data_IF_901359507008
#
_entry.id   IF_901359507008
#
_cell.length_a   1.000
_cell.length_b   1.000
_cell.length_c   1.000
_cell.angle_alpha   90.00
_cell.angle_beta   90.00
_cell.angle_gamma   90.00
#
_symmetry.space_group_name_H-M   'P 1'
#
loop_
_entity.id
_entity.type
_entity.pdbx_description
1 polymer ?
#
# COMPACT_ATOMS: atom_id res chain seq x y z
N UNK A 1 -1.80 -15.50 16.13
CA UNK A 1 -1.27 -14.30 16.11
C UNK A 1 -1.99 -13.27 17.26
N UNK A 2 -1.35 -12.58 18.03
CA UNK A 2 -2.13 -11.73 19.20
C UNK A 2 -2.30 -10.43 18.09
N UNK A 3 -3.20 -9.92 18.48
CA UNK A 3 -3.98 -8.52 17.53
C UNK A 3 -3.15 -7.49 17.79
N UNK A 4 -2.08 -7.15 18.77
CA UNK A 4 -1.19 -6.46 18.92
C UNK A 4 0.02 -6.83 18.05
N UNK A 5 0.59 -7.84 17.69
CA UNK A 5 1.33 -8.36 16.81
C UNK A 5 1.08 -7.70 15.50
N UNK A 6 -0.66 -8.37 15.40
CA UNK A 6 -0.85 -7.50 14.03
C UNK A 6 -0.85 -6.21 13.63
N UNK A 7 -1.22 -5.20 14.80
CA UNK A 7 -1.13 -3.90 14.60
C UNK A 7 0.39 -3.31 14.51
N UNK A 8 1.37 -3.73 14.93
CA UNK A 8 2.82 -3.85 14.74
C UNK A 8 3.02 -4.05 13.72
N UNK A 9 3.08 -5.44 12.91
CA UNK A 9 3.31 -5.75 11.73
C UNK A 9 3.03 -4.50 10.56
N UNK A 10 1.78 -4.03 10.90
CA UNK A 10 0.89 -3.04 9.99
C UNK A 10 1.79 -1.82 10.18
N UNK A 11 2.03 -1.50 11.36
CA UNK A 11 2.71 -0.10 11.33
C UNK A 11 3.82 -0.17 10.76
N UNK A 12 5.11 -1.34 11.34
CA UNK A 12 6.06 -1.63 10.74
C UNK A 12 6.52 -1.72 9.07
N UNK A 13 5.28 -2.36 8.37
CA UNK A 13 5.28 -2.12 6.89
C UNK A 13 4.30 -0.12 6.39
N UNK A 14 3.66 -0.21 7.37
CA UNK A 14 3.49 1.34 6.59
C UNK A 14 5.07 2.45 6.98
N UNK A 15 6.03 1.85 7.96
CA UNK A 15 6.71 2.96 8.03
C UNK A 15 8.00 2.12 6.49
N UNK A 16 7.44 1.18 6.06
CA UNK A 16 8.63 0.35 5.42
C UNK A 16 7.76 1.46 3.73
N UNK A 17 6.87 1.41 3.60
CA UNK A 17 6.21 1.90 2.60
C UNK A 17 6.41 3.84 2.60
N UNK A 18 6.60 4.49 3.42
CA UNK A 18 6.58 5.88 3.70
C UNK A 18 8.12 5.88 3.79
N UNK A 19 9.04 4.87 3.30
CA UNK A 19 10.44 5.18 2.51
C UNK A 19 10.64 5.09 1.39
N UNK A 20 9.62 4.67 1.07
CA UNK A 20 9.50 4.76 -0.87
C UNK A 20 9.77 5.39 -1.41
N UNK A 21 9.37 6.97 -1.00
CA UNK A 21 9.89 8.15 -1.75
C UNK A 21 10.73 8.32 -1.66
N UNK A 22 11.47 8.41 -0.41
CA UNK A 22 13.09 8.24 -0.29
C UNK A 22 13.80 7.33 -1.06
N UNK A 23 13.85 6.28 -1.17
CA UNK A 23 14.56 5.75 -2.04
C UNK A 23 14.06 5.86 -3.30
N UNK A 24 12.71 6.55 -4.11
CA UNK A 24 12.55 6.46 -5.33
C UNK A 24 12.91 7.91 -5.44
N UNK A 25 13.49 9.04 -4.91
CA UNK A 25 14.32 10.07 -4.96
C UNK A 25 16.18 9.52 -5.25
N UNK A 26 16.41 8.80 -4.26
CA UNK A 26 17.88 8.60 -4.30
C UNK A 26 18.26 7.91 -5.75
N UNK A 27 17.21 6.99 -6.22
CA UNK A 27 17.38 6.31 -8.13
C UNK A 27 17.15 7.64 -8.66
N UNK A 28 15.72 8.44 -8.90
CA UNK A 28 16.00 9.40 -9.61
C UNK A 28 16.77 11.03 -9.89
N UNK A 29 17.72 10.99 -8.85
CA UNK A 29 19.09 11.53 -8.68
C UNK A 29 20.33 10.86 -9.22
N UNK A 30 19.75 9.73 -10.01
CA UNK A 30 21.18 9.12 -10.70
C UNK A 30 20.14 9.03 -12.02
N UNK A 31 19.18 9.52 -12.34
CA UNK A 31 19.09 9.03 -13.70
C UNK A 31 17.68 8.03 -13.96
N UNK A 32 17.62 7.21 -12.69
CA UNK A 32 16.37 6.01 -12.78
C UNK A 32 15.53 6.72 -13.15
N UNK A 33 14.45 6.36 -14.90
CA UNK A 33 13.31 6.53 -14.91
C UNK A 33 12.29 5.87 -13.95
N UNK A 34 11.18 6.37 -14.24
CA UNK A 34 9.97 5.62 -13.47
C UNK A 34 9.36 4.64 -13.55
N UNK A 35 9.36 4.39 -14.91
CA UNK A 35 9.54 3.05 -15.50
C UNK A 35 10.41 2.10 -15.10
N UNK A 36 11.67 2.24 -15.47
CA UNK A 36 13.04 1.55 -14.96
C UNK A 36 12.38 0.94 -13.45
N UNK A 37 12.21 1.70 -12.40
CA UNK A 37 12.10 1.76 -10.92
C UNK A 37 11.11 0.91 -10.88
N UNK A 38 10.01 1.18 -11.32
CA UNK A 38 9.22 0.14 -11.00
C UNK A 38 9.30 -1.17 -11.95
N UNK A 39 9.56 -1.30 -12.86
CA UNK A 39 10.05 -2.93 -13.29
C UNK A 39 11.35 -3.41 -12.20
N UNK A 40 11.81 -2.92 -11.94
CA UNK A 40 13.17 -3.35 -10.82
C UNK A 40 12.42 -3.18 -9.53
N UNK A 41 11.69 -2.72 -9.43
CA UNK A 41 11.13 -3.37 -7.82
C UNK A 41 10.21 -4.22 -7.70
N UNK A 42 9.22 -4.69 -9.01
CA UNK A 42 8.41 -5.90 -9.28
C UNK A 42 9.78 -7.42 -9.63
N UNK A 43 10.53 -7.04 -10.73
CA UNK A 43 11.29 -8.20 -10.84
C UNK A 43 12.27 -8.40 -10.07
N UNK A 44 12.62 -7.71 -9.14
CA UNK A 44 13.60 -8.04 -8.31
C UNK A 44 13.32 -8.86 -7.00
N UNK A 45 12.06 -7.84 -6.79
CA UNK A 45 11.01 -8.65 -5.83
C UNK A 45 10.51 -10.10 -5.81
N UNK A 46 10.74 -9.97 -6.73
CA UNK A 46 9.77 -11.43 -7.61
C UNK A 46 11.21 -12.77 -6.96
N UNK A 47 11.73 -12.06 -8.20
CA UNK A 47 13.47 -12.96 -8.34
C UNK A 47 13.68 -13.61 -6.73
N UNK A 48 14.06 -12.63 -6.18
CA UNK A 48 14.29 -12.99 -4.48
C UNK A 48 13.27 -13.41 -4.02
N UNK A 49 12.04 -13.13 -4.00
CA UNK A 49 11.01 -14.21 -3.17
C UNK A 49 11.15 -15.41 -3.43
N UNK A 50 10.88 -15.73 -4.86
CA UNK A 50 10.84 -16.83 -5.58
C UNK A 50 12.61 -17.59 -5.46
N UNK A 51 14.00 -17.09 -5.22
CA UNK A 51 14.52 -17.42 -4.80
C UNK A 51 14.51 -18.11 -3.60
N UNK A 52 13.81 -17.19 -2.13
CA UNK A 52 13.67 -17.39 -0.90
C UNK A 52 12.46 -18.47 -0.86
N UNK A 53 11.51 -18.88 -1.74
CA UNK A 53 10.89 -19.96 -1.41
C UNK A 53 11.77 -21.43 -1.95
N UNK A 54 12.67 -21.03 -3.22
CA UNK A 54 13.37 -22.63 -3.44
C UNK A 54 14.36 -22.85 -2.52
N UNK A 55 15.12 -21.96 -1.41
CA UNK A 55 16.33 -22.46 -0.60
C UNK A 55 15.75 -22.98 0.47
N UNK A 56 14.65 -22.25 0.95
CA UNK A 56 13.40 -22.65 2.26
C UNK A 56 13.05 -24.48 2.40
N UNK A 57 13.34 -24.53 0.92
CA UNK A 57 11.91 -25.63 0.14
C UNK A 57 10.85 -25.70 0.53
N UNK A 58 10.16 -24.53 0.29
CA UNK A 58 8.73 -23.86 0.65
C UNK A 58 8.05 -24.57 -1.13
N UNK A 59 9.26 -25.02 -2.07
CA UNK A 59 8.33 -24.70 -3.23
C UNK A 59 7.09 -26.26 -3.24
N UNK A 60 7.58 -26.63 -2.33
CA UNK A 60 6.41 -27.96 -2.51
C UNK A 60 4.84 -27.58 -2.11
N UNK A 61 4.84 -26.44 -1.40
CA UNK A 61 3.39 -26.18 -0.88
C UNK A 61 2.76 -25.58 -1.81
N UNK A 62 3.40 -25.01 -2.77
CA UNK A 62 2.70 -24.61 -4.24
C UNK A 62 2.19 -25.59 -4.88
N UNK A 63 2.66 -27.14 -4.89
CA UNK A 63 1.69 -28.18 -5.45
C UNK A 63 0.87 -28.71 -4.60
N UNK A 64 0.46 -28.48 -3.39
CA UNK A 64 -0.64 -28.64 -2.13
C UNK A 64 -1.66 -27.65 -2.15
N UNK A 65 -1.05 -25.94 -2.41
CA UNK A 65 -1.95 -25.19 -2.94
C UNK A 65 -2.84 -25.59 -4.48
N UNK A 66 -2.03 -25.94 -5.21
CA UNK A 66 -2.59 -26.40 -6.38
C UNK A 66 -3.09 -25.29 -7.56
N UNK A 67 -3.27 -25.48 -8.70
CA UNK A 67 -3.16 -24.31 -9.64
C UNK A 67 -4.40 -23.62 -9.58
N UNK A 68 -5.56 -24.10 -8.44
CA UNK A 68 -6.87 -23.26 -8.21
C UNK A 68 -6.79 -22.16 -6.93
N UNK A 69 -5.65 -22.54 -6.30
CA UNK A 69 -5.33 -22.00 -5.02
C UNK A 69 -4.30 -20.45 -5.46
N UNK A 70 -3.52 -21.57 -6.32
CA UNK A 70 -2.69 -20.63 -7.35
C UNK A 70 -3.10 -19.10 -7.94
N UNK A 71 -4.11 -19.32 -8.90
CA UNK A 71 -4.72 -18.27 -9.43
C UNK A 71 -5.67 -17.41 -8.99
N UNK A 72 -6.15 -17.95 -7.90
CA UNK A 72 -6.97 -17.46 -6.90
C UNK A 72 -6.07 -16.53 -6.14
N UNK A 73 -4.88 -16.68 -5.60
CA UNK A 73 -4.25 -15.55 -5.23
C UNK A 73 -3.85 -14.14 -6.06
N UNK A 74 -3.74 -14.82 -6.92
CA UNK A 74 -3.36 -13.73 -8.31
C UNK A 74 -4.30 -13.31 -9.22
N UNK A 75 -5.35 -13.55 -8.96
CA UNK A 75 -6.84 -12.86 -9.63
C UNK A 75 -7.57 -12.43 -7.99
N UNK A 76 -7.54 -12.48 -7.22
CA UNK A 76 -7.88 -11.99 -6.02
C UNK A 76 -6.73 -10.89 -5.26
N UNK A 77 -5.45 -10.95 -5.50
CA UNK A 77 -4.71 -10.41 -5.15
C UNK A 77 -3.68 -9.96 -5.87
N UNK A 78 -3.22 -10.31 -6.88
CA UNK A 78 -1.89 -9.99 -7.52
C UNK A 78 -2.46 -8.73 -8.54
N UNK A 79 -3.54 -9.17 -9.45
CA UNK A 79 -4.23 -8.34 -10.60
C UNK A 79 -4.44 -7.25 -9.88
N UNK A 80 -5.38 -7.34 -8.75
CA UNK A 80 -6.16 -6.07 -7.91
C UNK A 80 -4.83 -5.07 -7.97
N UNK A 81 -3.89 -5.51 -7.01
CA UNK A 81 -2.80 -4.68 -6.70
C UNK A 81 -1.98 -4.14 -7.60
N UNK A 82 -1.50 -5.05 -8.89
CA UNK A 82 -0.68 -4.13 -10.11
C UNK A 82 -1.17 -3.33 -10.78
N UNK A 83 -3.07 -3.70 -11.08
CA UNK A 83 -3.61 -2.52 -11.54
C UNK A 83 -3.87 -1.26 -10.96
N UNK A 84 -3.99 -1.63 -9.48
CA UNK A 84 -4.00 -0.12 -8.98
C UNK A 84 -2.64 0.72 -8.93
N UNK A 85 -1.65 0.22 -9.25
CA UNK A 85 -0.52 0.28 -9.28
C UNK A 85 0.00 1.39 -10.54
N UNK A 86 -0.66 0.69 -11.62
CA UNK A 86 -0.42 0.33 -13.07
C UNK A 86 -1.54 2.36 -13.15
N UNK A 87 -2.73 1.80 -12.78
CA UNK A 87 -3.38 3.27 -12.95
C UNK A 87 -3.28 4.24 -12.23
N UNK A 88 -2.52 4.54 -11.01
CA UNK A 88 -1.80 5.05 -10.40
C UNK A 88 -1.15 5.97 -11.00
N UNK A 89 -0.19 4.80 -11.48
CA UNK A 89 0.80 6.00 -12.31
C UNK A 89 0.76 6.18 -13.90
N UNK A 90 -0.40 5.78 -14.54
CA UNK A 90 -0.96 6.48 -15.76
C UNK A 90 -1.66 7.69 -15.16
N UNK A 91 -2.42 7.56 -14.11
CA UNK A 91 -3.14 8.97 -13.18
C UNK A 91 -2.09 9.99 -13.40
N UNK A 92 -0.84 9.75 -12.63
CA UNK A 92 0.79 10.73 -12.20
C UNK A 92 0.78 11.51 -13.42
N UNK A 93 0.77 10.82 -14.60
CA UNK A 93 0.86 11.39 -16.42
C UNK A 93 -0.10 12.80 -16.68
N UNK A 94 -1.32 12.74 -16.23
CA UNK A 94 -2.57 13.20 -16.35
C UNK A 94 -2.96 14.32 -15.62
N UNK A 95 -2.40 14.00 -14.05
CA UNK A 95 -2.61 14.77 -12.78
C UNK A 95 -1.64 15.28 -12.31
N UNK A 96 -1.93 16.11 -11.31
CA UNK A 96 -0.55 16.47 -10.44
C UNK A 96 -1.05 15.03 -9.56
N UNK A 97 0.62 14.94 -9.41
CA UNK A 97 0.94 13.49 -8.30
C UNK A 97 -0.38 13.95 -7.09
N UNK A 98 0.58 15.12 -6.19
CA UNK A 98 -0.83 15.30 -4.99
C UNK A 98 -2.81 15.01 -5.23
N UNK A 99 -3.26 15.52 -6.28
CA UNK A 99 -4.02 15.22 -6.49
C UNK A 99 -4.32 13.61 -6.62
N UNK A 100 -3.92 13.13 -7.06
CA UNK A 100 -3.91 11.36 -7.33
C UNK A 100 -3.99 11.01 -6.62
N UNK A 101 -2.83 11.13 -5.63
CA UNK A 101 -2.88 10.70 -3.85
C UNK A 101 -3.61 11.19 -3.06
N UNK A 102 -4.02 12.41 -3.12
CA UNK A 102 -5.60 12.70 -2.39
C UNK A 102 -6.54 11.81 -2.44
N UNK A 103 -6.77 11.35 -3.76
CA UNK A 103 -7.92 10.48 -4.16
C UNK A 103 -7.69 9.03 -3.95
N UNK A 104 -6.54 8.28 -4.04
CA UNK A 104 -5.86 7.28 -3.18
C UNK A 104 -6.10 7.29 -2.01
N UNK A 105 -5.89 8.77 -1.04
CA UNK A 105 -5.87 8.26 0.06
C UNK A 105 -7.02 8.17 0.71
N UNK A 106 -8.36 7.75 -0.11
CA UNK A 106 -10.01 7.90 0.64
C UNK A 106 -9.67 6.21 -0.09
N UNK A 107 -9.01 5.78 -0.36
CA UNK A 107 -9.22 4.18 0.07
C UNK A 107 -9.75 3.38 1.52
N UNK A 108 -9.30 4.16 2.20
CA UNK A 108 -10.18 3.35 3.47
C UNK A 108 -11.58 3.74 3.89
N UNK A 109 -12.03 4.87 3.10
CA UNK A 109 -13.52 4.91 3.08
C UNK A 109 -13.82 3.73 2.29
N UNK A 110 -13.62 3.33 1.68
CA UNK A 110 -14.25 2.49 0.34
C UNK A 110 -13.71 0.80 0.70
N UNK A 111 -12.74 0.73 1.64
CA UNK A 111 -12.45 -0.36 2.09
C UNK A 111 -13.52 -0.26 3.24
N UNK A 112 -14.08 0.46 4.28
CA UNK A 112 -14.98 0.34 5.03
C UNK A 112 -16.50 0.34 4.65
N UNK A 113 -16.95 0.96 3.67
CA UNK A 113 -18.12 0.93 2.83
C UNK A 113 -18.12 -0.59 2.07
N UNK A 114 -17.49 -0.69 0.89
CA UNK A 114 -17.48 -2.00 1.19
C UNK A 114 -17.37 -3.22 1.47
N UNK A 115 -16.95 -3.13 2.54
CA UNK A 115 -16.60 -4.14 3.24
C UNK A 115 -18.02 -4.70 4.44
N UNK A 116 -19.05 -3.54 4.69
CA UNK A 116 -19.74 -3.24 5.22
C UNK A 116 -20.93 -3.95 4.40
N UNK A 117 -20.64 -3.84 2.81
CA UNK A 117 -21.62 -3.87 2.04
C UNK A 117 -21.55 -5.22 1.26
N UNK A 118 -20.27 -6.15 1.68
CA UNK A 118 -20.24 -7.89 1.79
C UNK A 118 -20.56 -8.66 2.67
N UNK A 119 -21.00 -7.94 3.76
CA UNK A 119 -21.25 -8.49 5.29
C UNK A 119 -19.44 -8.89 6.32
N UNK A 120 -18.73 -8.07 5.90
CA UNK A 120 -17.41 -8.53 6.19
C UNK A 120 -16.90 -7.97 7.49
N UNK A 121 -17.39 -6.26 7.49
CA UNK A 121 -17.11 -4.94 8.42
C UNK A 121 -18.14 -4.52 8.89
N UNK A 122 -18.02 -4.59 9.79
CA UNK A 122 -19.47 -3.45 11.11
C UNK A 122 -19.57 -2.22 11.18
N UNK A 123 -20.31 -1.46 10.85
CA UNK A 123 -20.35 -0.37 11.03
C UNK A 123 -20.08 0.46 11.86
N UNK A 124 -18.68 0.99 12.33
CA UNK A 124 -18.72 2.33 13.36
C UNK A 124 -18.79 3.39 13.11
N UNK A 125 -19.74 4.35 13.52
CA UNK A 125 -19.49 5.77 13.80
C UNK A 125 -18.18 6.74 14.20
N UNK A 126 -17.32 6.27 14.64
CA UNK A 126 -16.14 6.19 15.19
C UNK A 126 -14.86 6.44 13.84
N UNK A 127 -15.17 4.97 13.32
CA UNK A 127 -14.44 4.75 12.13
C UNK A 127 -14.61 5.96 10.96
N UNK A 128 -15.66 6.34 11.06
CA UNK A 128 -16.09 7.49 10.11
C UNK A 128 -15.46 9.02 10.49
N UNK A 129 -16.07 9.58 11.50
CA UNK A 129 -15.57 10.53 12.04
C UNK A 129 -13.55 10.70 11.85
N UNK A 130 -12.92 9.51 12.49
CA UNK A 130 -11.81 8.79 12.12
C UNK A 130 -11.20 9.32 10.79
N UNK A 131 -11.54 8.75 9.85
CA UNK A 131 -11.15 9.00 8.35
C UNK A 131 -11.52 10.20 8.16
N UNK A 132 -12.70 11.04 8.64
CA UNK A 132 -12.44 12.46 7.87
C UNK A 132 -11.52 13.31 8.59
N UNK A 133 -11.30 12.92 9.77
CA UNK A 133 -9.95 13.76 10.35
C UNK A 133 -8.70 13.53 9.64
N UNK A 134 -8.55 12.12 9.46
CA UNK A 134 -7.48 11.80 8.58
C UNK A 134 -7.14 11.65 7.15
N UNK A 135 -8.29 11.84 6.30
CA UNK A 135 -8.58 12.49 5.56
C UNK A 135 -8.27 13.96 5.27
N UNK A 136 -8.81 14.80 5.93
CA UNK A 136 -8.30 16.38 6.33
C UNK A 136 -7.15 16.54 6.29
N UNK A 137 -6.59 15.80 6.94
CA UNK A 137 -4.88 16.19 7.74
C UNK A 137 -4.08 15.63 6.31
N UNK A 138 -4.71 14.26 5.21
CA UNK A 138 -3.66 14.30 4.55
C UNK A 138 -3.78 15.44 3.62
N UNK A 139 -4.94 15.92 3.71
CA UNK A 139 -5.28 17.11 2.16
C UNK A 139 -4.44 18.39 2.56
N UNK A 140 -4.09 18.52 4.25
CA UNK A 140 -2.99 19.75 4.58
C UNK A 140 -1.75 19.26 3.90
N UNK A 141 -1.05 17.86 4.04
CA UNK A 141 0.03 17.71 4.03
C UNK A 141 0.06 17.70 2.75
N UNK A 142 -0.11 17.70 1.82
CA UNK A 142 -0.54 17.82 -0.01
C UNK A 142 -0.11 18.96 -0.56
N UNK A 143 1.02 18.97 -1.64
CA UNK A 143 0.95 20.09 -2.47
C UNK A 143 -0.42 20.00 -3.34
N UNK A 144 -1.26 20.94 -3.34
CA UNK A 144 -2.11 21.14 -3.98
C UNK A 144 -2.48 22.42 -4.90
N UNK A 145 -1.21 23.14 -5.20
CA UNK A 145 -0.87 24.01 -6.05
C UNK A 145 -1.62 23.89 -7.40
N UNK A 146 -1.24 23.22 -7.98
CA UNK A 146 -1.26 22.62 -9.50
C UNK A 146 -2.62 21.80 -9.46
N UNK A 147 -3.38 22.25 -9.83
CA UNK A 147 -5.00 21.93 -9.68
C UNK A 147 -5.64 21.54 -11.58
N UNK A 148 -4.80 20.92 -11.91
CA UNK A 148 -5.07 20.42 -13.59
C UNK A 148 -5.71 19.20 -13.46
N UNK A 149 -7.04 19.22 -13.58
CA UNK A 149 -7.72 17.87 -12.96
C UNK A 149 -8.41 17.11 -14.90
N UNK A 150 -7.94 16.13 -15.53
CA UNK A 150 -8.50 15.10 -16.05
C UNK A 150 -9.27 14.44 -15.67
N UNK A 151 -10.28 14.22 -16.90
CA UNK A 151 -11.37 13.12 -16.70
C UNK A 151 -10.78 11.75 -16.29
N UNK A 152 -9.73 11.88 -17.80
CA UNK A 152 -8.76 10.24 -17.59
C UNK A 152 -8.08 10.13 -16.43
N UNK A 153 -7.40 11.66 -15.57
CA UNK A 153 -6.65 11.13 -14.36
C UNK A 153 -7.55 10.89 -12.90
N UNK A 154 -8.70 11.05 -13.15
CA UNK A 154 -9.93 11.07 -12.29
C UNK A 154 -10.21 9.52 -12.18
N UNK A 155 -10.84 9.30 -13.49
CA UNK A 155 -11.38 8.11 -14.06
C UNK A 155 -9.68 7.10 -13.17
N UNK A 156 -8.95 6.82 -13.59
CA UNK A 156 -7.74 5.93 -13.15
C UNK A 156 -7.87 6.40 -11.71
N UNK A 157 -7.60 7.37 -11.56
CA UNK A 157 -7.25 7.68 -9.57
C UNK A 157 -8.22 6.75 -8.66
N UNK A 158 -9.76 7.17 -9.34
CA UNK A 158 -10.92 6.13 -8.68
C UNK A 158 -10.75 4.75 -9.40
N UNK A 159 -10.95 4.46 -9.78
CA UNK A 159 -10.29 2.63 -10.21
C UNK A 159 -9.39 2.32 -9.95
N UNK A 160 -7.97 2.87 -9.39
CA UNK A 160 -7.18 2.64 -8.59
C UNK A 160 -7.40 2.24 -7.13
N UNK A 161 -7.95 3.42 -6.75
CA UNK A 161 -8.46 3.21 -5.01
C UNK A 161 -9.59 2.52 -5.21
N UNK A 162 -10.41 2.12 -5.89
CA UNK A 162 -11.41 0.67 -5.45
C UNK A 162 -10.53 -0.51 -5.98
N UNK A 163 -10.04 -1.05 -6.42
CA UNK A 163 -8.89 -2.19 -6.93
C UNK A 163 -8.15 -2.46 -5.80
N UNK A 164 -7.41 -1.04 -5.37
CA UNK A 164 -6.69 -1.18 -3.93
C UNK A 164 -7.48 -1.79 -2.96
N UNK A 165 -8.76 -1.61 -2.59
CA UNK A 165 -9.34 -1.18 -1.99
C UNK A 165 -9.65 -2.63 -1.53
N UNK A 166 -10.33 -3.61 -2.67
CA UNK A 166 -10.53 -5.08 -2.98
C UNK A 166 -9.37 -5.45 -2.50
N UNK A 167 -8.40 -5.30 -2.70
CA UNK A 167 -7.11 -6.42 -2.60
C UNK A 167 -6.97 -6.31 -1.15
N UNK A 168 -7.15 -5.26 -0.35
CA UNK A 168 -7.25 -5.09 1.00
C UNK A 168 -8.37 -5.75 1.66
N UNK A 169 -9.17 -6.19 1.04
CA UNK A 169 -10.58 -6.95 1.72
C UNK A 169 -10.36 -8.69 1.98
N UNK A 170 -9.67 -8.56 0.09
CA UNK A 170 -9.28 -9.79 -0.21
C UNK A 170 -8.05 -10.90 0.58
N UNK A 171 -7.51 -9.77 1.32
CA UNK A 171 -6.46 -10.48 2.25
C UNK A 171 -6.89 -11.28 3.40
N UNK A 172 -8.20 -10.71 3.21
CA UNK A 172 -9.39 -11.94 4.74
C UNK A 172 -9.85 -12.76 4.01
N UNK A 173 -10.06 -12.80 2.77
CA UNK A 173 -11.08 -13.95 2.46
C UNK A 173 -10.56 -15.31 2.90
N UNK A 174 -11.96 -16.02 3.17
CA UNK A 174 -11.58 -17.19 3.83
C UNK A 174 -10.21 -18.35 3.30
N UNK A 175 -10.34 -18.21 1.88
CA UNK A 175 -9.53 -18.73 0.67
C UNK A 175 -8.24 -18.95 0.65
N UNK A 176 -8.05 -17.42 1.15
CA UNK A 176 -6.49 -16.46 1.20
C UNK A 176 -5.89 -16.84 2.80
N UNK A 177 -6.66 -16.54 3.69
CA UNK A 177 -6.59 -16.67 5.06
C UNK A 177 -5.75 -17.53 5.54
N UNK A 178 -5.51 -19.35 5.15
CA UNK A 178 -4.70 -19.94 5.21
C UNK A 178 -3.31 -20.09 4.19
N UNK A 179 -3.50 -19.26 3.16
CA UNK A 179 -2.15 -19.28 2.66
C UNK A 179 -1.14 -18.63 3.21
N UNK A 180 0.49 -18.70 3.35
CA UNK A 180 1.31 -18.41 4.12
C UNK A 180 1.66 -17.00 3.49
N UNK A 181 2.10 -16.02 4.15
CA UNK A 181 2.14 -14.45 3.64
C UNK A 181 3.41 -14.63 2.67
N UNK A 182 4.11 -15.48 3.03
CA UNK A 182 5.46 -15.43 2.06
C UNK A 182 4.95 -15.75 0.62
N UNK A 183 4.07 -17.11 0.36
CA UNK A 183 3.51 -17.17 -0.89
C UNK A 183 2.33 -16.29 -1.50
N UNK A 184 1.69 -15.57 -0.53
CA UNK A 184 0.87 -14.75 -1.00
C UNK A 184 2.14 -13.43 -1.71
N UNK A 185 2.93 -12.60 -0.79
CA UNK A 185 4.09 -12.24 -1.21
C UNK A 185 4.48 -12.47 -3.04
N UNK A 186 5.18 -13.55 -2.85
CA UNK A 186 6.04 -14.23 -4.25
C UNK A 186 4.61 -13.94 -5.36
N UNK A 187 3.35 -14.20 -5.40
CA UNK A 187 2.66 -14.49 -6.06
C UNK A 187 1.69 -12.93 -6.36
N UNK A 188 1.98 -12.09 -5.38
CA UNK A 188 1.51 -11.00 -6.48
C UNK A 188 2.46 -10.35 -6.37
N UNK A 189 3.88 -10.26 -6.20
CA UNK A 189 4.93 -9.69 -6.79
C UNK A 189 5.53 -10.19 -8.70
N UNK A 190 5.21 -11.62 -8.32
CA UNK A 190 4.91 -12.45 -9.92
C UNK A 190 3.66 -11.69 -10.95
N UNK A 191 2.72 -11.49 -10.18
CA UNK A 191 2.07 -10.85 -10.86
C UNK A 191 1.87 -9.20 -11.67
N UNK A 192 2.84 -8.46 -10.73
CA UNK A 192 3.30 -7.29 -10.63
C UNK A 192 4.18 -7.28 -11.80
N UNK A 193 4.89 -7.97 -11.69
CA UNK A 193 6.23 -8.36 -12.62
C UNK A 193 5.90 -8.78 -14.09
N UNK A 194 4.43 -9.48 -14.72
CA UNK A 194 3.60 -10.02 -15.21
C UNK A 194 2.91 -8.58 -16.07
N UNK A 195 2.37 -8.24 -15.13
CA UNK A 195 1.85 -6.46 -15.43
C UNK A 195 2.37 -5.57 -15.91
N UNK A 196 3.62 -5.11 -15.20
CA UNK A 196 4.69 -4.08 -15.98
C UNK A 196 5.20 -4.59 -17.15
N UNK A 197 5.88 -5.81 -16.97
CA UNK A 197 6.64 -6.71 -18.26
C UNK A 197 5.62 -6.31 -19.66
N UNK A 198 3.88 -6.63 -19.38
CA UNK A 198 3.18 -6.16 -20.64
C UNK A 198 2.98 -4.65 -21.07
N UNK A 199 3.12 -3.56 -19.90
CA UNK A 199 2.87 -2.46 -19.89
C UNK A 199 3.89 -1.50 -20.44
N UNK A 200 5.45 -2.43 -19.97
CA UNK A 200 6.77 -1.49 -19.99
C UNK A 200 6.90 -1.12 -21.41
N UNK A 201 6.18 -2.04 -22.50
CA UNK A 201 7.08 -1.39 -24.13
C UNK A 201 6.29 0.17 -24.35
N UNK A 202 5.02 0.66 -23.49
CA UNK A 202 4.34 2.14 -23.72
C UNK A 202 4.58 2.86 -22.98
N UNK A 203 5.57 2.35 -21.95
CA UNK A 203 5.98 3.47 -21.56
C UNK A 203 7.72 4.54 -21.83
N UNK A 204 7.70 5.64 -21.84
CA UNK A 204 8.84 6.43 -22.28
C UNK A 204 10.24 6.23 -21.38
N UNK A 205 11.45 6.76 -22.03
CA UNK A 205 12.85 6.40 -21.62
C UNK A 205 13.13 5.48 -20.86
N UNK A 206 13.88 4.51 -21.55
CA UNK A 206 14.09 2.82 -20.78
C UNK A 206 15.87 2.64 -21.28
N UNK A 207 16.56 3.26 -20.72
CA UNK A 207 17.64 3.30 -21.34
C UNK A 207 18.85 2.49 -20.48
N UNK A 208 18.21 1.51 -19.02
CA UNK A 208 19.04 0.95 -18.04
C UNK A 208 20.25 1.19 -18.01
N UNK A 209 20.57 2.46 -17.25
CA UNK A 209 22.19 3.09 -17.52
C UNK A 209 21.83 3.15 -15.82
N UNK A 210 22.37 2.33 -14.80
CA UNK A 210 22.32 2.42 -13.32
C UNK A 210 23.50 2.73 -12.99
N UNK A 211 23.68 4.03 -12.72
CA UNK A 211 25.09 4.42 -12.06
C UNK A 211 25.33 3.58 -10.27
N UNK A 212 26.27 3.66 -9.91
CA UNK A 212 26.53 2.98 -8.52
C UNK A 212 25.43 3.08 -7.53
N UNK A 213 25.44 4.61 -7.22
CA UNK A 213 24.65 5.29 -6.86
C UNK A 213 22.82 4.72 -6.60
N UNK A 214 22.73 4.63 -8.20
CA UNK A 214 21.17 4.04 -8.30
C UNK A 214 20.75 3.05 -7.48
N UNK A 215 21.57 2.41 -7.04
CA UNK A 215 21.70 0.65 -6.36
C UNK A 215 21.20 0.89 -5.40
N UNK A 216 21.61 2.44 -4.32
CA UNK A 216 20.89 2.14 -3.11
C UNK A 216 19.50 2.32 -2.79
N UNK A 217 18.81 3.62 -3.60
CA UNK A 217 17.52 3.39 -3.99
C UNK A 217 16.95 2.39 -4.41
N UNK A 218 17.38 1.79 -5.44
CA UNK A 218 16.70 0.44 -6.30
C UNK A 218 16.71 -0.82 -5.07
N UNK A 219 18.36 -1.15 -4.43
CA UNK A 219 18.39 -2.03 -2.83
C UNK A 219 17.07 -2.00 -2.21
N UNK A 220 17.27 -0.42 -1.36
CA UNK A 220 16.13 -0.05 -0.47
C UNK A 220 14.68 -0.10 -0.86
N UNK A 221 14.41 0.34 -1.95
CA UNK A 221 13.02 -0.07 -2.50
C UNK A 221 12.56 -1.50 -2.73
N UNK A 222 13.37 -2.57 -3.23
CA UNK A 222 12.67 -3.68 -3.18
C UNK A 222 12.57 -4.72 -1.67
N UNK A 223 13.91 -4.47 -0.77
CA UNK A 223 13.61 -5.09 0.22
C UNK A 223 12.96 -4.39 1.41
N UNK A 224 13.02 -2.84 1.14
CA UNK A 224 12.59 -2.69 2.61
C UNK A 224 11.07 -2.03 2.42
N UNK A 225 11.33 -1.54 1.37
CA UNK A 225 9.49 -0.62 0.75
C UNK A 225 8.45 -1.81 0.07
N UNK A 226 9.31 -2.52 -0.34
CA UNK A 226 8.42 -3.67 -1.43
C UNK A 226 8.24 -4.91 -0.25
N UNK A 227 9.43 -5.51 -0.14
CA UNK A 227 9.68 -7.30 0.36
C UNK A 227 8.96 -7.17 1.88
N UNK A 228 9.62 -6.55 2.38
CA UNK A 228 9.40 -5.99 3.73
C UNK A 228 8.05 -5.58 4.54
N UNK A 229 8.01 -4.32 3.41
CA UNK A 229 6.40 -3.70 4.02
C UNK A 229 5.18 -4.67 3.81
N UNK A 230 5.38 -5.73 2.16
CA UNK A 230 4.08 -5.87 1.46
C UNK A 230 4.36 -7.39 2.43
N UNK A 231 5.34 -8.20 2.88
CA UNK A 231 5.30 -9.31 3.82
C UNK A 231 4.85 -8.92 5.10
N UNK A 232 4.48 -8.26 6.05
CA UNK A 232 4.69 -7.71 7.11
C UNK A 232 3.02 -7.39 7.15
N UNK A 233 2.40 -6.45 6.29
CA UNK A 233 0.78 -6.35 5.84
C UNK A 233 0.70 -6.90 5.84
N UNK A 234 0.80 -8.06 4.55
CA UNK A 234 -0.14 -9.65 4.36
C UNK A 234 0.29 -10.11 5.83
N UNK A 235 0.98 -10.09 6.64
CA UNK A 235 1.19 -11.12 8.07
C UNK A 235 0.19 -10.28 9.26
N UNK A 236 0.39 -9.16 9.10
CA UNK A 236 -0.75 -8.37 9.93
C UNK A 236 -2.15 -8.28 9.87
N UNK A 237 -2.47 -7.84 8.42
CA UNK A 237 -3.91 -7.65 7.85
C UNK A 237 -4.96 -9.12 8.09
N UNK A 238 -4.60 -9.97 8.38
CA UNK A 238 -5.37 -11.36 7.71
C UNK A 238 -5.66 -11.50 9.61
N UNK A 239 -5.16 -10.48 9.85
CA UNK A 239 -5.63 -10.69 12.00
C UNK A 239 -6.91 -9.92 12.48
N UNK A 240 -6.71 -8.71 11.63
CA UNK A 240 -7.16 -7.52 12.05
C UNK A 240 -8.66 -7.32 10.59
N UNK A 241 -9.35 -6.15 10.97
CA UNK A 241 -10.14 -6.00 10.20
C UNK A 241 -9.65 -5.08 9.19
N UNK A 242 -9.98 -5.10 7.86
CA UNK A 242 -9.65 -4.16 7.07
C UNK A 242 -9.72 -3.25 6.49
N UNK A 243 -10.97 -2.38 7.34
CA UNK A 243 -10.85 -0.95 7.96
C UNK A 243 -9.50 -0.63 9.01
N UNK A 244 -9.58 -1.68 9.94
CA UNK A 244 -8.12 -0.97 10.91
C UNK A 244 -7.16 -0.86 10.37
N UNK A 245 -7.00 -2.45 9.24
CA UNK A 245 -5.88 -2.19 8.53
C UNK A 245 -5.10 -1.20 7.86
N UNK A 246 -6.21 -0.65 7.02
CA UNK A 246 -6.13 0.61 6.18
C UNK A 246 -6.25 1.37 6.87
N UNK A 247 -7.09 2.25 8.12
CA UNK A 247 -6.81 3.30 8.93
C UNK A 247 -5.24 3.36 9.36
N UNK A 248 -4.66 2.23 9.89
CA UNK A 248 -2.88 1.89 9.98
C UNK A 248 -1.97 2.66 9.14
N UNK A 249 -2.59 2.00 7.84
CA UNK A 249 -1.46 2.45 6.68
C UNK A 249 -1.73 3.97 6.68
N UNK A 250 -2.76 4.73 6.80
CA UNK A 250 -3.03 6.28 6.86
C UNK A 250 -1.78 7.05 7.52
N UNK A 251 -0.91 6.31 8.38
CA UNK A 251 0.37 6.85 9.01
C UNK A 251 1.66 6.96 7.76
N UNK A 252 1.29 6.61 6.84
CA UNK A 252 2.53 6.95 5.91
C UNK A 252 2.83 8.02 5.22
N UNK A 253 2.57 9.17 4.84
CA UNK A 253 2.59 10.49 4.63
C UNK A 253 3.74 11.10 5.43
N UNK A 254 3.14 10.62 7.28
CA UNK A 254 4.00 11.14 8.65
C UNK A 254 5.20 10.04 8.48
N UNK A 255 5.18 9.13 8.13
CA UNK A 255 6.81 8.50 7.53
C UNK A 255 7.33 9.38 7.07
N UNK A 256 6.74 8.79 6.05
CA UNK A 256 7.32 10.16 4.14
C UNK A 256 8.20 11.23 4.97
N UNK A 257 7.19 12.16 5.44
CA UNK A 257 7.70 13.84 6.10
C UNK A 257 9.19 13.74 7.08
N UNK A 258 8.48 12.74 8.24
CA UNK A 258 9.93 12.73 9.08
C UNK A 258 10.78 12.69 8.15
N UNK A 259 11.21 11.02 7.53
CA UNK A 259 12.39 11.10 7.11
C UNK A 259 12.79 12.01 5.66
N UNK A 260 11.97 12.67 5.40
CA UNK A 260 11.73 13.93 4.48
C UNK A 260 12.92 14.87 5.30
N UNK A 261 12.30 15.55 6.25
CA UNK A 261 12.77 16.28 7.18
C UNK A 261 14.18 15.72 7.70
N UNK A 262 14.72 14.43 8.11
CA UNK A 262 15.23 14.32 8.57
C UNK A 262 16.80 14.03 7.59
N UNK A 263 16.33 13.41 6.92
CA UNK A 263 17.50 12.84 5.42
C UNK A 263 17.47 14.20 4.12
N UNK A 264 16.68 14.46 3.97
CA UNK A 264 16.92 15.41 2.57
C UNK A 264 16.55 17.27 3.22
N UNK A 265 16.37 17.35 4.47
CA UNK A 265 16.25 18.71 4.93
C UNK A 265 15.10 19.27 4.50
N UNK A 266 13.84 18.92 4.16
CA UNK A 266 12.19 19.14 3.70
C UNK A 266 12.05 20.20 4.61
N UNK A 267 11.73 21.82 4.16
CA UNK A 267 10.55 22.51 5.08
C UNK A 267 9.44 22.38 4.52
N UNK A 268 8.33 22.17 5.31
CA UNK A 268 7.09 22.25 5.49
C UNK A 268 6.36 23.53 5.92
N UNK A 269 5.18 23.69 5.49
CA UNK A 269 4.67 24.98 6.06
C UNK A 269 3.53 24.58 7.27
N UNK A 270 3.30 25.67 7.82
CA UNK A 270 2.28 25.40 8.74
C UNK A 270 0.98 24.62 8.56
N UNK A 271 0.35 24.91 7.93
CA UNK A 271 -1.16 24.07 6.94
C UNK A 271 -0.59 22.41 7.08
N UNK A 272 1.06 22.27 6.10
CA UNK A 272 0.90 20.46 6.42
C UNK A 272 1.29 20.33 8.13
N UNK A 273 2.13 21.16 8.85
CA UNK A 273 2.36 20.54 10.29
C UNK A 273 1.09 20.20 11.23
N UNK A 274 0.02 20.94 10.40
CA UNK A 274 -1.56 20.58 11.06
C UNK A 274 -2.08 19.06 10.79
N UNK A 275 -1.41 19.45 9.34
CA UNK A 275 -1.86 17.75 8.50
C UNK A 275 -1.13 16.45 9.53
N UNK A 276 -0.02 16.68 9.44
CA UNK A 276 0.81 16.17 10.52
C UNK A 276 0.48 15.12 11.59
N UNK A 277 -0.27 16.61 12.45
CA UNK A 277 -1.22 16.00 13.71
C UNK A 277 -2.23 15.39 13.68
N UNK A 278 -3.58 16.18 12.44
CA UNK A 278 -4.58 15.86 12.43
C UNK A 278 -4.59 13.98 12.26
N UNK A 279 -3.59 13.66 11.38
CA UNK A 279 -3.16 12.15 11.14
C UNK A 279 -3.55 11.19 12.31
N UNK A 280 -2.25 11.21 13.30
CA UNK A 280 -2.18 10.08 14.46
C UNK A 280 -3.62 10.31 14.66
N UNK A 281 -3.94 11.63 15.73
CA UNK A 281 -5.30 11.75 16.03
C UNK A 281 -6.18 11.38 15.71
N UNK A 282 -6.48 11.23 14.36
CA UNK A 282 -7.91 10.45 13.48
C UNK A 282 -6.89 9.35 13.86
N UNK A 283 -6.37 8.27 13.92
CA UNK A 283 -6.45 6.99 14.01
C UNK A 283 -6.36 6.76 15.56
N UNK A 284 -6.03 7.34 16.33
CA UNK A 284 -6.12 7.43 17.79
C UNK A 284 -7.61 7.35 18.48
N UNK A 285 -8.37 8.22 17.61
CA UNK A 285 -9.53 8.34 18.16
C UNK A 285 -10.96 7.28 17.46
N UNK A 286 -10.09 6.74 15.96
CA UNK A 286 -10.72 5.55 15.30
C UNK A 286 -10.54 4.52 16.02
N UNK A 287 -9.33 4.31 16.36
CA UNK A 287 -9.00 3.07 17.52
C UNK A 287 -9.57 2.90 18.95
N UNK A 288 -9.57 4.56 19.62
CA UNK A 288 -10.13 4.16 20.88
C UNK A 288 -11.78 4.40 20.94
N UNK A 289 -12.23 4.81 20.33
CA UNK A 289 -13.73 4.43 20.04
C UNK A 289 -13.98 2.98 19.65
N UNK A 290 -13.61 2.57 19.13
CA UNK A 290 -14.19 1.17 18.19
C UNK A 290 -13.72 0.14 19.53
N UNK A 291 -13.08 0.34 20.11
CA UNK A 291 -12.28 -0.24 21.43
C UNK A 291 -14.06 -0.72 22.71
N UNK A 292 -14.30 0.91 22.91
CA UNK A 292 -15.30 1.03 24.03
C UNK A 292 -16.44 0.31 23.44
N UNK A 293 -16.73 0.51 22.70
CA UNK A 293 -18.07 -0.12 21.53
C UNK A 293 -18.01 -1.64 21.84
N UNK A 294 -17.11 -2.16 21.67
CA UNK A 294 -16.76 -4.05 21.79
C UNK A 294 -16.93 -4.36 23.04
N UNK A 295 -16.41 -3.48 24.51
CA UNK A 295 -16.74 -3.79 25.28
C UNK A 295 -17.71 -3.66 25.90
N UNK A 296 -18.65 -2.59 25.81
CA UNK A 296 -19.95 -2.43 25.55
C UNK A 296 -21.09 -3.45 25.12
N UNK A 297 -20.79 -4.40 24.53
CA UNK A 297 -21.39 -5.12 23.55
C UNK A 297 -21.56 -6.20 24.10
N UNK A 298 -20.12 -6.99 24.68
CA UNK A 298 -19.49 -8.01 25.39
C UNK A 298 -20.29 -8.20 27.20
N UNK A 299 -20.44 -6.69 27.74
CA UNK A 299 -20.83 -6.64 28.86
C UNK A 299 -22.14 -6.47 28.81
N UNK A 300 -23.02 -6.90 27.88
CA UNK A 300 -24.53 -6.70 27.96
C UNK A 300 -25.48 -7.99 27.10
N UNK A 301 -24.41 -9.19 26.36
CA UNK A 301 -24.53 -10.74 26.45
C UNK A 301 -24.15 -11.06 27.47
#
# INVERSE_FOLDING_TARGET
MKKNVSILLIFLATAGYGLMPIFTLVAYRHNVSPSELVLMRFTGATLIMWLYLAMAKKTAFIKTIGLRGTLRIIIMLGIPFSLSIVAKFIAFTTMPVGVVQAIFYGYPILVMLIGIAIGRETFYISRLFGYVIIFGGILLTLDLKDTRITTTGLLLSFFATFIYSWYILSIRDKKVLPIGSDYITSFVMLAGMLVILIAFPFMPNNDFTFSKGAWGGIIGLIFISTIGSFYAFNTGAKHVDGSLASIIMCFEPIVTIIFEIVFLGGHYSVRQYLGIIMIPTGIILSLALSRQKQQTEISND
#
